data_IF_959728552725
#
_entry.id   IF_959728552725
#
_cell.length_a   1.000
_cell.length_b   1.000
_cell.length_c   1.000
_cell.angle_alpha   90.00
_cell.angle_beta   90.00
_cell.angle_gamma   90.00
#
_symmetry.space_group_name_H-M   'P 1'
#
loop_
_entity.id
_entity.type
_entity.pdbx_description
1 polymer ?
#
# COMPACT_ATOMS: atom_id res chain seq x y z
N UNK A 1 -9.80 -23.49 -26.34
CA UNK A 1 -10.71 -22.88 -26.26
C UNK A 1 -11.79 -23.90 -27.04
N UNK A 2 -11.78 -24.99 -26.49
CA UNK A 2 -13.00 -25.83 -26.95
C UNK A 2 -13.01 -27.19 -25.62
N UNK A 3 -12.88 -27.30 -24.24
CA UNK A 3 -12.51 -28.19 -22.96
C UNK A 3 -13.53 -27.12 -22.23
N UNK A 4 -13.86 -26.27 -22.37
CA UNK A 4 -14.57 -25.93 -21.01
C UNK A 4 -16.24 -25.70 -21.56
N UNK A 5 -16.89 -26.25 -20.09
CA UNK A 5 -18.67 -25.96 -20.69
C UNK A 5 -19.15 -24.43 -20.19
N UNK A 6 -20.19 -24.20 -20.96
CA UNK A 6 -20.72 -22.77 -20.93
C UNK A 6 -20.32 -22.13 -19.76
N UNK A 7 -21.05 -22.98 -18.16
CA UNK A 7 -20.59 -22.37 -17.73
C UNK A 7 -19.21 -22.14 -16.79
N UNK A 8 -18.13 -23.00 -17.62
CA UNK A 8 -16.72 -23.02 -17.09
C UNK A 8 -16.35 -21.14 -17.66
N UNK A 9 -17.17 -21.28 -18.73
CA UNK A 9 -16.41 -20.05 -19.80
C UNK A 9 -16.81 -18.56 -19.16
N UNK A 10 -18.59 -18.55 -18.42
CA UNK A 10 -18.96 -17.17 -17.89
C UNK A 10 -18.04 -16.82 -16.91
N UNK A 11 -17.76 -17.77 -15.55
CA UNK A 11 -16.91 -17.74 -14.51
C UNK A 11 -15.72 -17.26 -15.15
N UNK A 12 -14.80 -17.80 -15.62
CA UNK A 12 -13.20 -17.19 -16.65
C UNK A 12 -13.75 -15.94 -16.73
N UNK A 13 -14.82 -15.46 -17.55
CA UNK A 13 -14.92 -14.23 -18.20
C UNK A 13 -14.81 -13.11 -16.99
N UNK A 14 -15.96 -13.78 -15.68
CA UNK A 14 -16.27 -12.70 -15.00
C UNK A 14 -15.10 -12.87 -14.25
N UNK A 15 -14.57 -13.85 -13.72
CA UNK A 15 -13.15 -13.51 -13.30
C UNK A 15 -11.90 -12.56 -13.63
N UNK A 16 -11.73 -12.54 -14.95
CA UNK A 16 -10.90 -11.65 -15.71
C UNK A 16 -11.59 -10.37 -15.59
N UNK A 17 -12.85 -9.64 -15.39
CA UNK A 17 -13.32 -8.69 -15.45
C UNK A 17 -13.24 -8.37 -14.21
N UNK A 18 -13.76 -8.65 -13.19
CA UNK A 18 -13.30 -8.25 -11.79
C UNK A 18 -12.21 -8.15 -11.12
N UNK A 19 -11.05 -8.90 -12.04
CA UNK A 19 -9.71 -8.96 -11.57
C UNK A 19 -9.22 -7.30 -12.00
N UNK A 20 -9.51 -7.12 -13.50
CA UNK A 20 -8.98 -5.81 -14.08
C UNK A 20 -9.81 -4.86 -13.48
N UNK A 21 -11.22 -4.67 -12.60
CA UNK A 21 -11.70 -3.60 -12.14
C UNK A 21 -10.82 -3.52 -10.79
N UNK A 22 -10.30 -4.32 -10.11
CA UNK A 22 -9.61 -4.36 -9.15
C UNK A 22 -8.20 -3.74 -9.60
N UNK A 23 -7.56 -4.38 -10.61
CA UNK A 23 -6.09 -3.53 -11.17
C UNK A 23 -6.16 -2.06 -11.24
N UNK A 24 -7.44 -1.66 -12.00
CA UNK A 24 -7.66 -0.16 -12.04
C UNK A 24 -7.88 0.12 -11.03
N UNK A 25 -8.68 -0.25 -10.06
CA UNK A 25 -8.67 0.57 -8.39
C UNK A 25 -7.53 0.61 -7.70
N UNK A 26 -6.95 -0.52 -7.73
CA UNK A 26 -5.43 -0.43 -6.90
C UNK A 26 -4.48 0.68 -7.19
N UNK A 27 -4.23 0.79 -8.61
CA UNK A 27 -3.47 1.21 -9.58
C UNK A 27 -3.97 2.90 -8.91
N UNK A 28 -5.35 2.74 -8.92
CA UNK A 28 -5.11 4.72 -8.96
C UNK A 28 -5.53 5.33 -7.93
N UNK A 29 -6.25 4.42 -7.12
CA UNK A 29 -5.66 4.33 -5.20
C UNK A 29 -4.60 4.46 -4.84
N UNK A 30 -3.74 3.95 -5.00
CA UNK A 30 -2.32 4.18 -4.73
C UNK A 30 -1.70 5.09 -4.86
N UNK A 31 -1.57 5.39 -6.42
CA UNK A 31 -1.06 6.43 -6.80
C UNK A 31 -1.50 7.69 -6.42
N UNK A 32 -2.80 7.74 -5.56
CA UNK A 32 -3.32 8.99 -5.23
C UNK A 32 -2.77 9.06 -3.93
N UNK A 33 -2.19 7.86 -3.02
CA UNK A 33 -1.78 7.82 -2.20
C UNK A 33 -0.41 8.54 -1.94
N UNK A 34 0.17 7.97 -2.94
CA UNK A 34 1.65 8.24 -3.15
C UNK A 34 1.52 10.32 -3.75
N UNK A 35 0.61 10.18 -4.35
CA UNK A 35 0.72 11.48 -4.64
C UNK A 35 0.63 12.81 -3.76
N UNK A 36 -0.61 12.38 -2.38
CA UNK A 36 -1.19 13.00 -1.79
C UNK A 36 0.28 13.34 -0.57
N UNK A 37 1.13 11.99 -0.34
CA UNK A 37 2.01 11.92 0.74
C UNK A 37 3.36 13.13 0.28
N UNK A 38 3.51 13.29 -1.14
CA UNK A 38 4.26 13.91 -1.97
C UNK A 38 3.80 15.07 -1.53
N UNK A 39 2.46 15.84 -1.90
CA UNK A 39 2.20 17.02 -2.09
C UNK A 39 2.25 17.91 -0.72
N UNK A 40 1.86 16.92 0.41
CA UNK A 40 1.66 17.62 1.97
C UNK A 40 2.60 16.91 2.56
N UNK A 41 3.16 18.21 3.13
CA UNK A 41 4.55 18.38 4.11
C UNK A 41 3.96 17.71 5.47
N UNK A 42 2.64 17.69 5.54
CA UNK A 42 2.17 17.51 7.37
C UNK A 42 2.25 15.52 7.14
N UNK A 43 1.81 14.84 5.79
CA UNK A 43 1.75 13.25 5.71
C UNK A 43 3.26 12.91 5.30
N UNK A 44 4.77 13.56 5.48
CA UNK A 44 5.56 13.59 5.66
C UNK A 44 6.61 12.92 6.67
N UNK A 45 6.06 11.99 7.11
CA UNK A 45 6.13 11.52 8.37
C UNK A 45 6.90 10.00 7.85
N UNK A 46 7.65 9.31 9.06
CA UNK A 46 8.42 8.20 9.29
C UNK A 46 6.92 6.86 8.62
N UNK A 47 6.33 7.07 9.49
CA UNK A 47 5.09 5.94 9.12
C UNK A 47 4.57 6.13 7.75
N UNK A 48 4.85 6.92 7.32
CA UNK A 48 3.67 7.52 5.72
C UNK A 48 4.65 7.04 4.97
N UNK A 49 6.40 6.97 5.24
CA UNK A 49 7.17 6.12 3.76
C UNK A 49 7.03 4.55 4.14
N UNK A 50 6.69 3.97 4.88
CA UNK A 50 6.29 2.92 5.02
C UNK A 50 4.61 2.60 4.33
N UNK A 51 4.06 3.71 4.25
CA UNK A 51 2.51 3.67 3.89
C UNK A 51 3.13 3.54 2.35
N UNK A 52 3.62 4.47 2.03
CA UNK A 52 3.96 4.73 0.33
C UNK A 52 4.68 3.20 -0.19
N UNK A 53 5.50 2.75 0.64
CA UNK A 53 6.16 1.80 -0.19
C UNK A 53 5.05 0.57 0.15
N UNK A 54 3.85 0.11 1.16
CA UNK A 54 2.99 -0.76 0.52
C UNK A 54 2.19 -0.33 -0.65
N UNK A 55 1.73 1.13 -0.77
CA UNK A 55 1.24 2.03 -1.84
C UNK A 55 1.87 1.47 -3.10
N UNK A 56 3.27 1.64 -2.80
CA UNK A 56 4.38 0.88 -4.33
C UNK A 56 3.78 -0.82 -4.68
N UNK A 57 3.86 -1.23 -3.87
CA UNK A 57 3.72 -2.83 -3.35
C UNK A 57 2.37 -3.22 -4.26
N UNK A 58 1.61 -2.41 -3.91
CA UNK A 58 -0.21 -2.59 -3.58
C UNK A 58 -0.26 -2.11 -5.56
N UNK A 59 0.59 -0.87 -5.73
CA UNK A 59 0.26 -0.48 -7.60
C UNK A 59 1.01 -2.01 -8.04
N UNK A 60 2.11 -1.97 -8.36
CA UNK A 60 2.87 -3.11 -8.51
C UNK A 60 1.98 -4.62 -8.84
N UNK A 61 0.95 -4.85 -7.94
CA UNK A 61 -0.08 -5.97 -7.84
C UNK A 61 -0.98 -5.59 -9.19
N UNK A 62 -1.53 -4.21 -9.27
CA UNK A 62 -2.29 -4.07 -10.39
C UNK A 62 -1.87 -4.00 -11.91
N UNK A 63 -0.68 -3.74 -11.62
CA UNK A 63 0.11 -3.42 -12.92
C UNK A 63 1.07 -4.75 -13.23
N UNK A 64 1.12 -6.08 -12.32
CA UNK A 64 2.04 -7.33 -12.87
C UNK A 64 1.38 -8.04 -12.23
N UNK A 65 1.37 -8.28 -10.84
CA UNK A 65 0.52 -9.47 -10.43
C UNK A 65 -0.97 -9.85 -11.39
N UNK A 66 -1.90 -9.09 -11.04
CA UNK A 66 -2.90 -9.00 -11.71
C UNK A 66 -2.80 -9.75 -13.51
N UNK A 67 -2.34 -9.17 -14.22
CA UNK A 67 -1.93 -9.72 -15.53
C UNK A 67 -1.13 -11.07 -15.44
N UNK A 68 -0.65 -11.39 -14.28
CA UNK A 68 0.01 -12.38 -14.14
C UNK A 68 -1.01 -13.51 -13.62
N UNK A 69 -1.83 -13.38 -13.40
CA UNK A 69 -2.84 -14.16 -12.45
C UNK A 69 -3.59 -14.71 -13.35
N UNK A 70 -3.81 -13.61 -14.45
CA UNK A 70 -5.21 -13.58 -15.31
C UNK A 70 -4.07 -14.59 -16.79
N UNK A 71 -3.15 -14.61 -16.69
CA UNK A 71 -2.30 -15.12 -18.00
C UNK A 71 -2.08 -16.75 -17.34
N UNK A 72 -1.65 -17.21 -15.85
CA UNK A 72 -1.69 -18.22 -15.34
C UNK A 72 -2.83 -19.18 -15.52
N UNK A 73 -4.33 -18.30 -15.22
CA UNK A 73 -5.20 -19.47 -15.28
C UNK A 73 -5.81 -20.01 -16.71
N UNK A 74 -5.26 -19.32 -17.53
CA UNK A 74 -5.30 -19.74 -18.83
C UNK A 74 -4.53 -20.62 -19.32
N UNK A 75 -3.50 -21.48 -18.25
CA UNK A 75 -2.90 -22.88 -18.63
C UNK A 75 -1.61 -22.44 -19.83
N UNK A 76 -1.22 -21.39 -20.33
CA UNK A 76 -0.41 -21.62 -21.89
C UNK A 76 0.92 -22.16 -21.80
N UNK A 77 1.25 -22.50 -22.77
CA UNK A 77 2.62 -22.94 -23.07
C UNK A 77 4.06 -22.22 -22.36
N UNK A 78 4.77 -22.32 -21.62
CA UNK A 78 5.98 -21.66 -21.39
C UNK A 78 7.21 -22.27 -21.23
N UNK A 79 8.05 -21.47 -21.39
CA UNK A 79 9.51 -22.26 -20.31
C UNK A 79 9.19 -22.27 -19.00
N UNK A 80 9.44 -23.57 -17.79
CA UNK A 80 9.47 -23.34 -16.59
C UNK A 80 9.99 -22.77 -15.91
N UNK A 81 11.54 -21.97 -15.69
CA UNK A 81 11.44 -20.98 -15.15
C UNK A 81 10.98 -19.29 -15.45
N UNK A 82 10.47 -19.24 -16.50
CA UNK A 82 9.06 -18.27 -17.15
C UNK A 82 8.32 -17.97 -16.46
N UNK A 83 7.54 -19.63 -16.42
CA UNK A 83 6.11 -19.72 -15.69
C UNK A 83 6.67 -19.74 -14.04
N UNK A 84 7.34 -20.47 -13.65
CA UNK A 84 8.36 -20.12 -12.41
C UNK A 84 8.24 -18.65 -11.42
N UNK A 85 8.67 -17.75 -12.81
CA UNK A 85 8.64 -16.25 -12.02
C UNK A 85 7.44 -15.71 -12.22
N UNK A 86 6.77 -15.70 -13.00
CA UNK A 86 5.16 -15.11 -12.99
C UNK A 86 4.64 -15.76 -11.65
N UNK A 87 4.81 -16.98 -11.72
CA UNK A 87 3.69 -17.59 -10.58
C UNK A 87 4.31 -17.08 -8.89
N UNK A 88 5.38 -16.76 -8.82
CA UNK A 88 5.98 -16.46 -7.75
C UNK A 88 6.00 -14.78 -7.53
N UNK A 89 6.02 -14.06 -8.37
CA UNK A 89 6.35 -12.46 -8.74
C UNK A 89 5.33 -11.87 -7.46
N UNK A 90 3.95 -12.36 -7.44
CA UNK A 90 2.90 -11.75 -6.25
C UNK A 90 3.05 -12.45 -5.05
N UNK A 91 4.20 -13.64 -4.55
CA UNK A 91 4.40 -13.48 -3.46
C UNK A 91 5.08 -12.79 -3.05
N UNK A 92 6.06 -12.27 -4.09
CA UNK A 92 7.39 -10.92 -3.91
C UNK A 92 6.14 -10.02 -2.79
N UNK A 93 5.36 -9.29 -3.68
CA UNK A 93 4.66 -8.37 -3.98
C UNK A 93 3.51 -8.36 -2.15
N UNK A 94 3.43 -9.56 -1.80
CA UNK A 94 2.94 -9.74 -0.72
C UNK A 94 3.58 -9.73 0.38
N UNK A 95 4.83 -10.44 0.71
CA UNK A 95 5.73 -10.43 1.56
C UNK A 95 6.37 -8.80 2.00
N UNK A 96 6.48 -8.19 0.81
CA UNK A 96 6.51 -6.54 0.81
C UNK A 96 5.81 -6.10 1.90
N UNK A 97 4.75 -5.80 1.50
CA UNK A 97 3.60 -5.69 1.98
C UNK A 97 3.22 -5.87 3.63
N UNK A 98 3.54 -7.40 3.92
CA UNK A 98 3.75 -7.58 5.12
C UNK A 98 4.81 -7.43 5.93
N UNK A 99 5.85 -7.45 5.25
CA UNK A 99 6.64 -6.29 6.33
C UNK A 99 6.78 -4.91 5.93
N UNK A 100 5.73 -3.98 5.24
CA UNK A 100 5.24 -2.57 5.61
C UNK A 100 4.59 -2.62 6.71
N UNK A 101 3.08 -3.79 6.76
CA UNK A 101 2.65 -3.44 7.44
C UNK A 101 2.86 -3.68 9.10
N UNK A 102 4.01 -4.93 9.19
CA UNK A 102 4.68 -5.20 10.41
C UNK A 102 5.73 -3.58 10.99
N UNK A 103 6.19 -2.93 10.12
CA UNK A 103 6.82 -1.88 10.30
C UNK A 103 5.74 -0.39 10.59
N UNK A 104 5.31 -0.46 10.38
CA UNK A 104 3.80 0.40 10.67
C UNK A 104 3.43 -0.31 11.79
N UNK A 105 3.55 -1.24 12.73
CA UNK A 105 2.90 -1.47 13.26
C UNK A 105 3.75 -1.41 14.99
N UNK A 106 5.15 -1.53 14.64
CA UNK A 106 6.31 -1.61 15.25
C UNK A 106 6.57 0.24 15.60
N UNK A 107 6.67 0.80 14.07
CA UNK A 107 6.52 2.11 14.38
C UNK A 107 5.82 2.93 15.45
N UNK A 108 4.28 2.54 15.92
CA UNK A 108 3.48 2.55 16.12
C UNK A 108 3.17 2.47 17.75
N UNK A 109 3.77 1.29 17.82
CA UNK A 109 4.02 0.76 19.51
C UNK A 109 5.56 1.55 20.25
N UNK A 110 6.16 2.12 19.20
CA UNK A 110 7.05 2.68 19.93
C UNK A 110 6.93 4.51 19.66
N UNK A 111 6.26 5.25 19.21
CA UNK A 111 5.96 6.01 19.60
C UNK A 111 4.87 6.43 20.83
N UNK A 112 3.92 5.13 20.90
CA UNK A 112 3.06 5.40 22.28
C UNK A 112 3.48 4.97 23.40
N UNK A 113 4.53 4.03 23.05
CA UNK A 113 5.26 3.20 24.58
C UNK A 113 6.60 4.47 25.13
N UNK A 114 7.69 5.41 23.93
CA UNK A 114 8.52 5.63 24.04
C UNK A 114 8.28 6.67 23.34
N UNK A 115 7.24 8.03 24.10
CA UNK A 115 7.22 9.01 22.82
C UNK A 115 8.44 10.08 23.13
N UNK A 116 9.51 10.18 24.31
CA UNK A 116 10.30 11.09 24.45
C UNK A 116 11.61 10.92 23.48
N UNK A 117 11.92 9.22 23.59
CA UNK A 117 12.87 9.32 22.48
C UNK A 117 12.49 8.93 21.01
N UNK A 118 11.70 8.67 20.71
CA UNK A 118 10.75 8.45 19.05
C UNK A 118 11.58 9.21 18.31
N UNK A 119 11.76 10.33 18.84
CA UNK A 119 12.06 11.47 17.43
C UNK A 119 13.67 11.02 16.74
N UNK A 120 14.46 10.44 17.86
CA UNK A 120 16.00 10.10 18.21
C UNK A 120 16.38 8.57 17.57
N UNK A 121 14.88 7.97 17.75
CA UNK A 121 15.33 6.22 17.23
C UNK A 121 14.91 6.54 15.93
N UNK A 122 13.37 6.65 15.10
CA UNK A 122 13.00 6.53 14.47
C UNK A 122 12.99 7.29 13.22
N UNK A 123 13.90 7.58 12.43
CA UNK A 123 14.02 8.87 11.17
C UNK A 123 14.53 7.88 10.10
N UNK A 124 13.81 9.24 8.83
CA UNK A 124 13.54 9.16 7.73
C UNK A 124 14.76 8.12 7.15
N UNK A 125 15.93 8.67 7.35
CA UNK A 125 17.09 7.69 6.61
C UNK A 125 17.27 6.59 7.28
N UNK A 126 16.68 6.03 8.18
CA UNK A 126 16.71 4.77 9.03
C UNK A 126 15.48 3.75 8.11
N UNK A 127 14.86 4.63 8.37
CA UNK A 127 12.91 3.96 7.62
C UNK A 127 13.35 3.83 6.32
N UNK A 128 13.69 4.66 5.52
CA UNK A 128 14.53 4.02 3.52
C UNK A 128 15.50 3.19 3.47
N UNK A 129 15.83 3.04 4.67
CA UNK A 129 17.06 1.60 4.81
C UNK A 129 16.42 0.57 5.35
N UNK A 130 15.45 0.38 6.41
CA UNK A 130 14.44 -0.97 6.60
C UNK A 130 13.49 -0.78 5.56
N UNK A 131 12.91 -0.36 4.50
CA UNK A 131 12.29 -0.35 3.51
C UNK A 131 13.33 -1.08 2.37
N UNK A 132 13.92 -0.59 2.13
CA UNK A 132 15.18 -1.33 0.74
C UNK A 132 15.52 -2.27 1.13
N UNK A 133 15.47 -2.76 2.80
CA UNK A 133 16.31 -4.09 3.38
C UNK A 133 14.57 -5.04 2.76
N UNK A 134 13.89 -4.34 3.23
CA UNK A 134 12.37 -5.27 3.24
C UNK A 134 12.26 -5.84 2.06
N UNK A 135 12.41 -4.72 1.18
CA UNK A 135 11.99 -5.12 -0.74
C UNK A 135 12.86 -6.64 -0.86
N UNK A 136 14.48 -6.60 -0.61
CA UNK A 136 15.28 -7.19 -1.02
C UNK A 136 14.93 -8.88 0.06
N UNK A 137 14.63 -8.74 1.17
CA UNK A 137 14.29 -9.66 1.30
C UNK A 137 12.74 -10.49 1.10
N UNK A 138 11.59 -9.74 0.69
CA UNK A 138 10.67 -10.08 0.30
C UNK A 138 10.98 -10.82 -1.47
N UNK A 139 12.15 -10.12 -2.46
CA UNK A 139 12.56 -11.05 -3.27
C UNK A 139 13.18 -12.54 -3.03
N UNK A 140 13.90 -12.52 -1.97
CA UNK A 140 14.37 -13.69 -1.87
C UNK A 140 13.70 -14.43 -1.38
N UNK A 141 12.32 -14.66 -0.57
CA UNK A 141 11.52 -15.51 -0.06
C UNK A 141 10.34 -15.57 -0.63
N UNK A 142 9.98 -14.59 -1.69
CA UNK A 142 8.77 -14.92 -2.99
C UNK A 142 9.42 -15.72 -3.84
N UNK A 143 10.86 -15.59 -4.28
CA UNK A 143 11.77 -15.94 -5.52
C UNK A 143 12.43 -17.40 -5.11
N UNK A 144 11.97 -17.73 -3.37
CA UNK A 144 12.62 -19.26 -3.04
C UNK A 144 12.63 -20.88 -3.70
N UNK A 145 11.16 -20.41 -4.83
CA UNK A 145 11.05 -21.43 -5.66
C UNK A 145 12.12 -21.40 -7.06
N UNK A 146 12.75 -20.61 -7.18
CA UNK A 146 13.23 -20.47 -8.69
C UNK A 146 14.52 -21.02 -7.86
N UNK A 147 15.35 -20.93 -6.70
CA UNK A 147 16.75 -21.14 -6.28
C UNK A 147 16.55 -22.94 -5.90
N UNK A 148 15.50 -23.85 -6.11
CA UNK A 148 15.64 -25.25 -6.59
C UNK A 148 14.54 -25.59 -5.69
N UNK A 149 13.58 -25.23 -4.81
CA UNK A 149 12.60 -25.68 -4.31
C UNK A 149 11.04 -25.66 -4.87
N UNK A 150 11.62 -26.39 -6.16
CA UNK A 150 10.19 -26.62 -7.53
C UNK A 150 9.80 -27.71 -8.06
N UNK A 151 8.97 -28.14 -7.92
CA UNK A 151 8.58 -29.37 -9.28
C UNK A 151 8.74 -29.81 -10.15
N UNK A 152 10.26 -29.53 -10.99
CA UNK A 152 10.75 -29.88 -11.91
C UNK A 152 11.22 -30.87 -12.57
N UNK A 153 11.63 -31.92 -11.47
CA UNK A 153 11.84 -33.50 -11.50
C UNK A 153 10.72 -34.36 -11.83
N UNK A 154 9.52 -34.06 -11.01
CA UNK A 154 8.21 -34.49 -11.26
C UNK A 154 7.90 -34.48 -12.76
N UNK A 155 7.50 -32.90 -12.91
CA UNK A 155 6.79 -32.76 -14.40
C UNK A 155 7.71 -33.70 -15.52
N UNK A 156 9.29 -33.53 -15.24
CA UNK A 156 10.44 -34.63 -16.59
C UNK A 156 9.94 -35.98 -16.18
N UNK A 157 9.72 -36.31 -15.45
CA UNK A 157 9.06 -37.90 -14.86
C UNK A 157 7.42 -38.02 -15.82
N UNK A 158 6.76 -37.05 -15.37
CA UNK A 158 5.46 -37.46 -16.06
C UNK A 158 4.96 -37.01 -17.17
N UNK A 159 6.26 -36.50 -17.63
CA UNK A 159 5.97 -35.79 -19.04
C UNK A 159 6.18 -37.22 -19.88
N UNK A 160 7.03 -38.41 -19.37
CA UNK A 160 6.87 -39.81 -19.97
C UNK A 160 5.62 -40.36 -20.05
N UNK A 161 5.09 -40.84 -19.43
CA UNK A 161 3.86 -41.35 -18.71
C UNK A 161 2.49 -41.03 -19.15
N UNK A 162 2.23 -39.65 -19.21
CA UNK A 162 0.73 -39.20 -19.22
C UNK A 162 0.97 -37.59 -20.24
N UNK A 163 -0.10 -37.90 -21.52
CA UNK A 163 -0.35 -36.93 -22.12
C UNK A 163 -0.85 -35.67 -20.99
N UNK A 164 -0.60 -34.31 -20.64
CA UNK A 164 -0.96 -33.31 -20.25
C UNK A 164 -1.86 -32.50 -21.15
N UNK A 165 -3.10 -32.26 -20.73
CA UNK A 165 -4.70 -31.83 -21.74
C UNK A 165 -4.39 -31.08 -22.60
N UNK A 166 -3.23 -30.30 -22.53
CA UNK A 166 -2.60 -29.28 -23.53
C UNK A 166 -0.95 -30.28 -23.86
N UNK A 167 -1.20 -30.23 -25.55
CA UNK A 167 -0.06 -30.68 -26.19
C UNK A 167 1.04 -29.20 -26.11
N UNK A 168 1.82 -29.26 -25.75
CA UNK A 168 2.82 -28.24 -25.48
C UNK A 168 3.99 -28.91 -26.39
N UNK A 169 4.54 -27.97 -27.17
CA UNK A 169 5.94 -28.43 -27.76
C UNK A 169 6.82 -28.88 -26.65
N UNK A 170 7.49 -30.04 -27.19
CA UNK A 170 9.09 -30.79 -26.50
C UNK A 170 10.08 -29.20 -25.87
N UNK A 171 10.32 -29.35 -24.70
CA UNK A 171 10.49 -28.22 -23.99
C UNK A 171 9.65 -27.36 -23.09
N UNK A 172 8.56 -27.21 -23.15
CA UNK A 172 7.28 -26.42 -23.14
C UNK A 172 6.53 -26.85 -21.48
N UNK A 173 6.01 -26.50 -20.45
CA UNK A 173 5.29 -26.83 -19.94
C UNK A 173 4.07 -26.05 -19.78
N UNK A 174 2.50 -26.28 -19.25
CA UNK A 174 1.18 -25.94 -19.15
C UNK A 174 1.45 -25.04 -18.27
N UNK A 175 1.61 -23.60 -17.74
CA UNK A 175 1.61 -22.88 -17.00
C UNK A 175 -0.04 -22.66 -15.85
N UNK A 176 0.51 -23.78 -14.81
CA UNK A 176 -0.27 -23.65 -13.89
C UNK A 176 0.14 -23.36 -12.49
N UNK A 177 -0.41 -22.84 -11.52
CA UNK A 177 0.40 -22.60 -10.45
C UNK A 177 0.71 -23.34 -9.51
N UNK A 178 -0.19 -24.80 -9.06
CA UNK A 178 0.19 -25.95 -8.24
C UNK A 178 0.94 -26.99 -9.45
N UNK A 179 1.42 -26.82 -10.40
CA UNK A 179 2.15 -27.78 -11.51
C UNK A 179 3.62 -27.24 -10.64
N UNK A 180 3.72 -26.19 -10.78
CA UNK A 180 5.45 -25.39 -10.93
C UNK A 180 5.75 -24.80 -9.52
N UNK A 181 4.91 -24.53 -8.28
CA UNK A 181 5.07 -24.08 -7.23
C UNK A 181 4.71 -25.14 -6.19
N UNK A 182 5.66 -25.75 -5.38
CA UNK A 182 5.23 -27.09 -4.46
C UNK A 182 3.99 -26.20 -3.40
N UNK A 183 3.39 -27.76 -3.06
CA UNK A 183 2.25 -26.82 -1.90
C UNK A 183 3.05 -26.67 -0.55
N UNK A 184 4.00 -27.89 -0.15
CA UNK A 184 4.64 -27.31 0.63
C UNK A 184 5.78 -25.88 1.00
N UNK A 185 6.08 -25.55 -0.07
CA UNK A 185 6.55 -24.15 -0.15
C UNK A 185 5.62 -23.10 0.45
N UNK A 186 4.57 -23.32 -0.66
CA UNK A 186 3.23 -22.96 0.03
C UNK A 186 2.93 -22.49 1.33
N UNK A 187 2.88 -23.99 2.14
CA UNK A 187 2.57 -23.72 3.36
C UNK A 187 2.87 -23.57 4.53
N UNK A 188 4.37 -24.94 4.47
CA UNK A 188 5.22 -24.60 5.54
C UNK A 188 5.91 -22.90 5.57
N UNK A 189 6.44 -22.57 4.38
CA UNK A 189 7.66 -21.61 4.45
C UNK A 189 6.70 -20.38 4.27
N UNK A 190 5.87 -20.09 3.19
CA UNK A 190 5.30 -18.92 2.75
C UNK A 190 4.05 -18.72 4.17
N UNK A 191 3.53 -19.65 3.84
CA UNK A 191 2.09 -19.40 4.66
C UNK A 191 2.68 -19.64 6.40
N UNK A 192 3.49 -20.60 6.81
CA UNK A 192 3.27 -20.83 8.12
C UNK A 192 4.55 -19.87 9.15
N UNK A 193 5.55 -19.77 8.09
CA UNK A 193 6.53 -19.13 8.55
C UNK A 193 6.95 -17.57 7.94
N UNK A 194 6.21 -17.15 6.98
CA UNK A 194 6.45 -16.12 6.46
C UNK A 194 5.06 -15.30 6.62
N UNK A 195 4.00 -15.36 6.47
CA UNK A 195 2.65 -14.65 6.78
C UNK A 195 2.27 -14.88 8.27
N UNK A 196 1.68 -16.23 8.55
CA UNK A 196 1.26 -16.35 10.23
C UNK A 196 1.97 -15.43 11.01
N UNK A 197 3.34 -15.97 11.20
CA UNK A 197 4.07 -15.08 12.11
C UNK A 197 4.35 -13.90 12.11
N UNK A 198 4.74 -13.20 11.15
CA UNK A 198 3.98 -12.00 11.13
C UNK A 198 3.27 -11.43 11.16
N UNK A 199 2.01 -12.05 10.96
CA UNK A 199 0.38 -11.71 11.51
C UNK A 199 0.43 -11.83 12.86
N UNK A 200 0.51 -12.53 14.09
CA UNK A 200 0.80 -13.28 14.86
C UNK A 200 1.63 -11.87 15.79
N UNK A 201 2.42 -11.73 15.30
CA UNK A 201 3.66 -10.69 15.75
C UNK A 201 2.63 -9.06 15.73
N UNK A 202 2.18 -9.04 14.38
CA UNK A 202 1.24 -7.39 14.27
C UNK A 202 0.16 -7.74 15.16
N UNK A 203 -0.59 -8.70 15.72
CA UNK A 203 -1.93 -9.00 16.28
C UNK A 203 -1.69 -8.94 18.35
N UNK A 204 -0.06 -8.97 18.66
CA UNK A 204 0.71 -8.83 19.82
C UNK A 204 0.87 -7.23 20.00
N UNK A 205 1.04 -6.97 18.93
CA UNK A 205 1.51 -5.44 18.73
C UNK A 205 -0.20 -4.82 19.46
N UNK A 206 -0.78 -4.84 18.36
CA UNK A 206 -1.97 -3.97 18.22
C UNK A 206 -2.25 -4.59 19.85
N UNK A 207 -2.95 -5.63 20.34
CA UNK A 207 -3.05 -5.87 21.80
C UNK A 207 -2.13 -4.61 22.77
N UNK A 208 -1.00 -5.21 22.76
CA UNK A 208 -0.35 -4.51 23.94
C UNK A 208 -0.71 -3.07 23.41
N UNK A 209 -0.69 -2.20 22.40
CA UNK A 209 -1.03 -1.08 22.33
C UNK A 209 -2.98 -0.53 23.01
N UNK A 210 -3.38 -1.20 22.53
CA UNK A 210 -5.21 -1.53 22.87
C UNK A 210 -5.25 -1.49 24.73
N UNK A 211 -4.44 -2.12 25.12
CA UNK A 211 -4.01 -2.62 26.38
C UNK A 211 -3.62 -1.63 27.28
N UNK A 212 -2.25 -1.13 26.90
CA UNK A 212 -1.70 0.27 27.21
C UNK A 212 -2.97 1.37 27.64
N UNK A 213 -2.94 1.41 26.21
CA UNK A 213 -3.78 2.69 25.92
C UNK A 213 -5.68 2.48 26.78
N UNK A 214 -6.19 1.34 27.50
CA UNK A 214 -6.83 1.31 28.09
C UNK A 214 -6.65 1.41 29.88
N UNK A 215 -5.60 1.10 29.96
CA UNK A 215 -5.06 0.94 31.13
C UNK A 215 -4.61 2.89 32.03
N UNK A 216 -4.38 3.23 30.93
CA UNK A 216 -3.84 4.94 30.84
C UNK A 216 -5.22 5.96 30.98
N UNK A 217 -6.20 4.96 30.20
CA UNK A 217 -7.61 5.75 30.55
C UNK A 217 -8.03 5.48 32.27
N UNK A 218 -8.33 4.52 32.43
CA UNK A 218 -8.95 3.57 33.86
C UNK A 218 -7.81 4.38 34.87
N UNK A 219 -6.22 4.99 34.82
CA UNK A 219 -5.42 5.73 35.73
C UNK A 219 -6.24 7.24 35.37
N UNK A 220 -6.77 7.18 34.03
CA UNK A 220 -6.54 8.75 34.34
C UNK A 220 -8.06 9.26 34.63
N UNK A 221 -9.19 8.53 34.67
CA UNK A 221 -10.36 8.35 35.54
C UNK A 221 -10.31 8.18 36.87
N UNK A 222 -9.26 8.02 37.39
CA UNK A 222 -8.90 7.83 38.91
C UNK A 222 -8.47 9.15 39.34
N UNK A 223 -7.76 9.97 38.21
CA UNK A 223 -6.97 11.54 39.30
C UNK A 223 -7.86 12.37 38.29
N UNK A 224 -8.37 12.80 38.92
CA UNK A 224 -9.91 13.97 38.85
C UNK A 224 -9.23 15.11 38.58
N UNK A 225 -8.53 16.01 38.51
CA UNK A 225 -7.44 17.28 38.45
C UNK A 225 -7.19 17.62 37.68
N UNK A 226 -6.46 17.39 36.44
CA UNK A 226 -6.15 18.47 35.16
C UNK A 226 -6.58 18.01 34.14
N UNK A 227 -7.19 16.69 33.14
CA UNK A 227 -7.11 16.00 32.30
C UNK A 227 -7.92 15.85 30.83
N UNK A 228 -8.53 16.91 31.05
CA UNK A 228 -9.43 17.10 29.41
C UNK A 228 -8.67 17.52 28.31
N UNK A 229 -7.53 17.79 27.95
CA UNK A 229 -6.65 18.25 27.05
C UNK A 229 -5.97 16.43 26.76
N UNK A 230 -5.24 16.18 27.77
CA UNK A 230 -4.63 14.88 27.75
C UNK A 230 -5.28 13.64 27.37
N UNK A 231 -6.91 13.76 28.06
CA UNK A 231 -7.87 12.88 27.34
C UNK A 231 -7.97 12.50 25.88
N UNK A 232 -8.51 13.96 25.48
CA UNK A 232 -8.12 13.86 24.20
C UNK A 232 -7.46 13.32 23.18
N UNK A 233 -6.31 13.76 23.46
CA UNK A 233 -4.74 13.47 22.70
C UNK A 233 -4.81 11.70 22.42
N UNK A 234 -5.14 11.35 23.96
CA UNK A 234 -5.17 9.72 24.24
C UNK A 234 -6.22 8.91 23.30
N UNK A 235 -7.56 9.81 23.14
CA UNK A 235 -8.30 9.12 22.59
C UNK A 235 -8.32 9.39 21.09
N UNK A 236 -7.48 10.38 20.71
CA UNK A 236 -6.94 10.24 19.21
C UNK A 236 -6.03 9.31 18.54
N UNK A 237 -5.19 9.21 19.63
CA UNK A 237 -4.18 8.13 19.25
C UNK A 237 -4.63 6.40 19.47
N UNK A 238 -5.69 6.04 20.42
CA UNK A 238 -6.60 4.90 20.42
C UNK A 238 -7.20 4.76 19.15
N UNK A 239 -7.97 6.18 18.92
CA UNK A 239 -8.67 6.34 17.30
C UNK A 239 -8.09 5.75 15.97
N UNK A 240 -6.71 6.24 16.38
CA UNK A 240 -5.68 5.75 14.90
C UNK A 240 -5.10 4.30 15.24
N UNK A 241 -5.13 4.01 16.52
CA UNK A 241 -4.18 2.28 16.40
C UNK A 241 -5.63 1.64 15.99
N UNK A 242 -6.86 1.95 16.52
CA UNK A 242 -8.26 1.07 16.31
C UNK A 242 -8.38 1.27 14.31
N UNK A 243 -7.61 1.89 13.63
CA UNK A 243 -7.88 2.33 11.85
C UNK A 243 -6.57 1.44 11.87
N UNK A 244 -5.41 1.33 12.43
CA UNK A 244 -4.65 0.43 11.97
C UNK A 244 -4.91 -1.35 12.36
N UNK A 245 -5.72 -1.23 13.18
CA UNK A 245 -5.88 -2.69 13.75
C UNK A 245 -6.94 -3.47 12.65
N UNK A 246 -8.15 -2.61 12.25
CA UNK A 246 -8.71 -3.09 11.16
C UNK A 246 -7.97 -2.87 9.88
N UNK A 247 -6.94 -2.52 9.63
CA UNK A 247 -6.09 -2.61 8.08
C UNK A 247 -5.42 -4.43 8.23
N UNK A 248 -5.11 -4.26 9.55
CA UNK A 248 -4.14 -6.10 9.50
C UNK A 248 -5.55 -6.89 9.66
N UNK A 249 -6.26 -6.98 10.22
CA UNK A 249 -7.70 -7.72 10.45
C UNK A 249 -8.29 -7.53 8.75
N UNK A 250 -8.23 -6.82 8.10
CA UNK A 250 -8.63 -7.01 6.94
C UNK A 250 -7.42 -7.76 5.62
N UNK A 251 -6.30 -7.45 5.92
CA UNK A 251 -5.09 -7.98 5.26
C UNK A 251 -5.57 -9.91 6.02
N UNK A 252 -5.47 -10.06 7.21
CA UNK A 252 -6.07 -11.50 7.28
C UNK A 252 -7.36 -11.87 6.87
N UNK A 253 -8.53 -11.58 6.77
CA UNK A 253 -9.33 -11.11 5.92
C UNK A 253 -9.35 -11.64 4.28
N UNK A 254 -7.97 -11.08 4.03
CA UNK A 254 -7.97 -10.94 2.64
C UNK A 254 -7.64 -12.17 2.13
N UNK A 255 -6.27 -12.54 2.77
CA UNK A 255 -5.23 -13.67 2.48
C UNK A 255 -5.39 -14.88 3.21
N UNK A 256 -6.13 -15.01 4.17
CA UNK A 256 -6.22 -16.33 4.78
C UNK A 256 -6.88 -17.43 4.38
N UNK A 257 -7.91 -17.02 3.58
CA UNK A 257 -8.95 -17.72 3.02
C UNK A 257 -7.77 -19.05 1.54
N UNK A 258 -7.40 -18.01 0.86
CA UNK A 258 -6.45 -18.50 0.26
C UNK A 258 -5.25 -19.43 0.63
N UNK A 259 -4.28 -19.41 1.74
CA UNK A 259 -3.42 -20.08 2.83
C UNK A 259 -4.36 -21.44 2.85
N UNK A 260 -5.77 -21.43 3.33
CA UNK A 260 -6.83 -22.36 4.21
C UNK A 260 -6.84 -23.22 3.07
N UNK A 261 -6.75 -22.79 2.23
CA UNK A 261 -7.30 -24.40 0.48
C UNK A 261 -5.64 -24.71 0.71
N UNK A 262 -4.57 -23.79 0.64
CA UNK A 262 -3.58 -24.62 0.33
C UNK A 262 -3.36 -25.51 1.39
N UNK A 263 -3.82 -25.25 2.61
CA UNK A 263 -3.10 -26.30 3.97
C UNK A 263 -4.35 -27.25 3.20
N UNK A 264 -5.45 -27.42 2.95
CA UNK A 264 -6.64 -28.43 2.73
C UNK A 264 -5.64 -29.07 1.43
N UNK A 265 -5.35 -28.61 0.58
CA UNK A 265 -5.00 -29.43 -0.89
C UNK A 265 -3.46 -30.50 -0.22
N UNK A 266 -2.51 -29.85 0.90
CA UNK A 266 -1.81 -30.14 1.47
C UNK A 266 -1.52 -31.40 2.40
N UNK A 267 -2.44 -30.98 2.95
CA UNK A 267 -2.85 -32.02 4.50
C UNK A 267 -3.94 -32.89 4.00
N UNK A 268 -4.58 -33.17 3.38
CA UNK A 268 -5.54 -33.89 2.98
C UNK A 268 -5.46 -34.06 1.78
N UNK A 269 -4.99 -34.98 0.90
CA UNK A 269 -4.61 -35.68 -0.51
C UNK A 269 -5.83 -36.11 -0.56
N UNK A 270 -6.23 -37.02 -0.10
CA UNK A 270 -7.90 -37.72 0.01
C UNK A 270 -9.02 -36.98 -0.26
N UNK A 271 -8.76 -35.37 0.12
CA UNK A 271 -10.27 -34.51 0.05
C UNK A 271 -10.16 -33.90 -1.52
N UNK A 272 -11.28 -33.81 -1.78
CA UNK A 272 -11.80 -33.49 -2.99
C UNK A 272 -10.73 -31.97 -3.14
N UNK A 273 -10.51 -31.53 -4.18
CA UNK A 273 -9.86 -30.45 -4.54
C UNK A 273 -10.65 -29.42 -4.14
N UNK A 274 -10.18 -27.87 -3.82
CA UNK A 274 -11.53 -26.69 -3.59
C UNK A 274 -11.92 -26.60 -5.56
N UNK A 275 -13.30 -26.65 -4.86
CA UNK A 275 -13.79 -26.34 -6.85
C UNK A 275 -13.13 -24.95 -7.10
N UNK A 276 -13.29 -24.55 -8.81
CA UNK A 276 -12.36 -23.28 -9.26
C UNK A 276 -13.14 -22.18 -8.67
N UNK A 277 -14.49 -21.94 -8.68
CA UNK A 277 -14.83 -21.08 -8.17
C UNK A 277 -14.49 -19.82 -6.86
N UNK A 278 -14.35 -21.19 -6.16
CA UNK A 278 -13.78 -21.23 -4.72
C UNK A 278 -12.33 -20.55 -4.79
N UNK A 279 -11.46 -20.55 -5.58
CA UNK A 279 -10.15 -20.53 -5.74
C UNK A 279 -10.25 -19.37 -6.63
N UNK A 280 -10.96 -19.20 -7.06
CA UNK A 280 -11.01 -17.77 -7.75
C UNK A 280 -11.55 -16.29 -6.91
N UNK A 281 -12.82 -17.33 -6.30
CA UNK A 281 -13.00 -16.14 -5.21
C UNK A 281 -11.93 -15.92 -3.74
N UNK A 282 -11.27 -16.80 -3.77
CA UNK A 282 -9.98 -16.66 -2.61
C UNK A 282 -8.94 -15.68 -3.42
N UNK A 283 -8.36 -15.68 -4.99
CA UNK A 283 -7.62 -15.28 -5.67
C UNK A 283 -7.93 -13.67 -6.07
N UNK A 284 -9.42 -13.51 -6.03
CA UNK A 284 -9.67 -11.95 -6.15
C UNK A 284 -9.86 -11.70 -4.87
N UNK A 285 -9.89 -12.18 -3.81
CA UNK A 285 -10.32 -11.69 -2.54
C UNK A 285 -8.55 -11.35 -1.78
N UNK A 286 -7.75 -12.37 -2.25
CA UNK A 286 -6.48 -12.00 -1.68
C UNK A 286 -6.20 -10.16 -2.42
N UNK A 287 -6.30 -10.08 -4.12
CA UNK A 287 -5.96 -8.94 -4.59
C UNK A 287 -6.54 -7.83 -4.09
N UNK A 288 -8.19 -7.83 -3.70
CA UNK A 288 -8.75 -6.78 -3.73
C UNK A 288 -8.50 -6.25 -2.13
N UNK A 289 -7.61 -6.73 -1.42
CA UNK A 289 -6.91 -5.93 -0.34
C UNK A 289 -5.93 -4.61 -0.80
N UNK A 290 -5.37 -5.00 -1.75
CA UNK A 290 -4.55 -3.73 -2.35
C UNK A 290 -5.73 -2.80 -2.51
N UNK A 291 -6.89 -2.88 -3.06
CA UNK A 291 -8.07 -1.90 -3.30
C UNK A 291 -8.46 -0.77 -2.06
N UNK A 292 -8.35 -1.83 -1.01
CA UNK A 292 -8.81 -1.73 0.51
C UNK A 292 -8.28 -0.28 1.34
N UNK A 293 -7.17 -0.47 0.98
CA UNK A 293 -5.77 0.21 1.58
C UNK A 293 -5.90 1.72 1.66
N UNK A 294 -6.10 2.28 0.28
CA UNK A 294 -6.39 3.92 -0.02
C UNK A 294 -7.85 4.27 0.56
N UNK A 295 -9.01 3.41 0.38
CA UNK A 295 -10.37 3.66 1.36
C UNK A 295 -10.43 3.62 2.97
N UNK A 296 -9.61 3.02 3.21
CA UNK A 296 -9.50 3.52 4.95
C UNK A 296 -8.84 4.18 5.24
N UNK A 297 -7.73 4.93 4.54
CA UNK A 297 -7.11 6.27 4.73
C UNK A 297 -7.90 7.26 4.57
N UNK A 298 -8.66 6.94 3.41
CA UNK A 298 -9.81 8.18 2.96
C UNK A 298 -10.62 8.31 4.04
N UNK A 299 -11.13 7.48 5.00
CA UNK A 299 -12.66 7.16 5.73
C UNK A 299 -11.79 7.56 7.28
N UNK A 300 -10.71 6.73 7.26
CA UNK A 300 -9.91 6.86 8.78
C UNK A 300 -8.98 8.29 9.20
N UNK A 301 -8.14 8.75 8.29
CA UNK A 301 -7.48 9.96 8.16
C UNK A 301 -7.79 10.84 8.06
N UNK A 302 -7.70 12.32 8.56
CA UNK A 302 -8.03 13.29 8.26
C UNK A 302 -7.71 13.82 7.20
N UNK A 303 -6.42 13.99 7.56
CA UNK A 303 -5.14 14.84 6.55
C UNK A 303 -5.47 14.04 5.17
N UNK A 304 -5.07 12.97 4.98
CA UNK A 304 -5.55 12.20 3.95
C UNK A 304 -6.34 12.13 3.13
N UNK A 305 -7.48 12.33 3.78
CA UNK A 305 -8.88 12.98 3.46
C UNK A 305 -9.05 13.80 2.57
N UNK A 306 -8.45 14.62 3.57
CA UNK A 306 -8.48 16.35 3.03
C UNK A 306 -7.50 16.80 1.87
N UNK A 307 -6.49 15.80 1.67
CA UNK A 307 -5.24 16.54 0.69
C UNK A 307 -5.94 15.33 -0.70
N UNK A 308 -6.89 14.10 -0.35
CA UNK A 308 -7.92 13.42 -1.69
C UNK A 308 -8.44 14.37 -2.46
N UNK A 309 -9.16 15.41 -1.37
CA UNK A 309 -10.48 15.81 -2.11
C UNK A 309 -9.41 17.09 -2.47
N UNK A 310 -8.38 17.51 -2.07
CA UNK A 310 -7.83 18.62 -2.46
C UNK A 310 -7.66 18.48 -4.20
N UNK A 311 -6.62 16.89 -3.99
CA UNK A 311 -6.36 16.81 -5.64
C UNK A 311 -7.03 16.41 -6.63
N UNK A 312 -8.20 15.86 -6.03
CA UNK A 312 -9.62 15.80 -6.87
C UNK A 312 -10.42 17.03 -7.67
N UNK A 313 -10.23 17.82 -6.70
CA UNK A 313 -11.12 19.21 -7.14
C UNK A 313 -10.30 19.98 -8.06
N UNK A 314 -8.79 20.10 -7.40
CA UNK A 314 -8.22 20.60 -8.40
C UNK A 314 -7.56 20.32 -9.11
N UNK A 315 -7.49 19.10 -9.69
CA UNK A 315 -6.17 18.43 -10.57
C UNK A 315 -6.87 17.33 -11.58
N UNK A 316 -8.62 16.83 -11.22
CA UNK A 316 -9.23 16.06 -11.90
C UNK A 316 -10.46 17.10 -12.28
N UNK A 317 -10.83 17.89 -11.12
CA UNK A 317 -12.35 18.43 -11.47
C UNK A 317 -12.12 19.70 -12.20
N UNK A 318 -10.93 20.16 -12.04
CA UNK A 318 -10.44 21.44 -12.64
C UNK A 318 -10.74 22.50 -11.71
N UNK A 319 -11.40 22.47 -10.49
CA UNK A 319 -12.03 23.53 -9.67
C UNK A 319 -10.75 24.58 -8.71
N UNK A 320 -10.20 25.39 -9.66
CA UNK A 320 -9.65 26.09 -9.19
C UNK A 320 -10.23 26.82 -7.36
N UNK A 321 -9.93 26.37 -6.30
CA UNK A 321 -10.27 26.90 -5.03
C UNK A 321 -10.28 28.29 -5.09
N UNK A 322 -10.64 29.21 -4.65
CA UNK A 322 -10.35 30.76 -4.58
C UNK A 322 -9.65 30.94 -3.60
N UNK A 323 -8.73 31.38 -3.44
CA UNK A 323 -7.51 31.60 -2.57
C UNK A 323 -8.10 32.67 -1.25
N UNK A 324 -8.74 31.61 -0.06
CA UNK A 324 -8.90 31.88 1.23
C UNK A 324 -7.48 33.02 1.27
N UNK A 325 -7.27 33.95 1.36
CA UNK A 325 -6.56 35.00 2.18
C UNK A 325 -6.53 35.06 3.13
N UNK A 326 -5.47 34.85 4.02
CA UNK A 326 -5.87 34.64 5.61
C UNK A 326 -7.01 35.39 6.00
N UNK A 327 -7.84 35.36 6.91
CA UNK A 327 -8.44 36.40 7.72
C UNK A 327 -7.23 36.84 8.75
N UNK A 328 -6.81 38.37 8.05
CA UNK A 328 -6.62 39.40 8.97
C UNK A 328 -7.18 39.22 10.49
N UNK A 329 -6.84 39.19 11.91
CA UNK A 329 -6.88 39.49 12.95
C UNK A 329 -8.28 40.94 13.05
N UNK A 330 -9.43 40.69 12.81
CA UNK A 330 -10.06 41.85 12.90
C UNK A 330 -10.03 42.16 14.04
N UNK A 331 -9.68 42.87 15.25
CA UNK A 331 -10.33 42.98 16.98
C UNK A 331 -11.41 44.02 16.18
N UNK A 332 -12.55 43.28 16.77
CA UNK A 332 -13.87 44.08 16.90
C UNK A 332 -13.74 45.27 17.98
N UNK A 333 -13.35 46.29 17.82
CA UNK A 333 -13.94 48.02 18.23
C UNK A 333 -15.01 48.30 17.64
N UNK A 334 -16.37 48.33 18.76
CA UNK A 334 -17.47 49.15 17.69
C UNK A 334 -17.73 50.02 18.48
N UNK A 335 -17.30 51.18 17.54
CA UNK A 335 -17.82 52.50 17.61
C UNK A 335 -18.35 52.80 16.11
N UNK A 336 -19.71 53.60 16.18
CA UNK A 336 -19.73 54.31 14.85
C UNK A 336 -19.65 54.36 13.65
N UNK A 337 -20.88 54.37 12.79
CA UNK A 337 -21.48 55.12 11.52
C UNK A 337 -20.93 54.64 10.19
N UNK A 338 -21.21 54.38 9.47
CA UNK A 338 -21.46 55.31 7.90
C UNK A 338 -20.42 55.02 6.93
N UNK A 339 -21.40 54.97 5.34
CA UNK A 339 -21.13 55.22 4.13
C UNK A 339 -20.17 54.47 3.70
N UNK A 340 -20.63 53.88 2.44
CA UNK A 340 -20.46 53.69 0.99
C UNK A 340 -19.10 52.50 0.71
N UNK A 341 -19.89 51.60 -0.26
CA UNK A 341 -19.82 50.62 -1.46
C UNK A 341 -18.45 51.13 -2.79
N UNK A 342 -17.38 51.90 -2.83
CA UNK A 342 -16.84 51.26 -3.86
C UNK A 342 -16.23 50.17 -4.11
N UNK A 343 -16.39 49.37 -4.80
CA UNK A 343 -15.19 48.45 -5.75
C UNK A 343 -14.25 48.69 -6.51
N UNK A 344 -13.17 48.61 -6.36
CA UNK A 344 -11.86 48.87 -7.47
C UNK A 344 -11.14 47.37 -7.79
N UNK A 345 -11.25 46.88 -8.99
CA UNK A 345 -10.72 45.79 -9.16
C UNK A 345 -9.33 45.76 -10.16
N UNK A 346 -8.27 45.88 -9.89
CA UNK A 346 -6.92 46.15 -10.75
C UNK A 346 -6.98 44.65 -10.69
N UNK A 347 -6.49 44.26 -11.65
CA UNK A 347 -6.16 42.62 -12.44
C UNK A 347 -4.83 42.73 -13.10
N UNK A 348 -3.80 42.06 -13.00
CA UNK A 348 -2.91 41.46 -13.56
C UNK A 348 -0.87 42.24 -13.09
N UNK A 349 -0.14 41.10 -12.42
CA UNK A 349 1.28 41.32 -12.87
C UNK A 349 1.57 40.02 -12.96
N UNK A 350 2.16 39.78 -14.48
CA UNK A 350 2.47 38.84 -15.24
C UNK A 350 4.00 38.55 -14.93
N UNK A 351 4.17 37.17 -15.23
CA UNK A 351 5.76 37.03 -14.38
C UNK A 351 6.53 37.17 -15.28
N UNK A 352 7.85 37.41 -14.18
CA UNK A 352 9.19 37.90 -14.11
C UNK A 352 10.17 36.57 -14.19
N UNK A 353 10.79 36.07 -14.94
CA UNK A 353 11.42 34.93 -14.89
C UNK A 353 13.34 35.75 -14.53
N UNK A 354 13.67 35.41 -14.14
CA UNK A 354 15.35 35.75 -13.62
C UNK A 354 16.22 34.94 -14.69
N UNK A 355 17.01 35.71 -15.44
CA UNK A 355 18.11 35.35 -15.90
C UNK A 355 19.12 36.64 -15.51
N UNK A 356 20.95 35.64 -15.32
CA UNK A 356 21.95 36.34 -14.58
C UNK A 356 22.40 37.26 -15.52
N UNK A 357 22.93 38.14 -15.03
CA UNK A 357 23.89 39.35 -15.49
C UNK A 357 24.70 39.84 -15.09
N UNK A 358 26.11 39.76 -15.19
CA UNK A 358 27.17 40.14 -14.87
C UNK A 358 27.15 41.65 -14.62
N UNK A 359 28.29 42.50 -13.67
CA UNK A 359 28.66 43.40 -13.35
C UNK A 359 30.00 43.55 -14.07
N UNK A 360 29.46 44.78 -15.26
CA UNK A 360 30.40 45.51 -16.10
C UNK A 360 30.82 46.69 -14.94
N UNK A 361 31.81 46.94 -14.91
CA UNK A 361 32.69 48.52 -14.49
C UNK A 361 32.85 49.28 -15.72
N UNK A 362 32.71 50.27 -15.69
CA UNK A 362 33.15 51.11 -16.73
C UNK A 362 33.53 52.41 -16.24
N UNK A 363 34.46 53.41 -16.47
CA UNK A 363 35.47 54.12 -15.65
C UNK A 363 35.35 55.48 -16.25
N UNK A 364 35.92 56.88 -15.49
CA UNK A 364 36.38 57.98 -15.85
C UNK A 364 35.44 59.09 -15.83
N UNK A 365 35.48 60.26 -14.89
CA UNK A 365 35.25 61.36 -15.84
C UNK A 365 36.28 62.40 -14.75
N UNK A 366 37.48 62.91 -14.78
CA UNK A 366 38.54 63.71 -14.42
C UNK A 366 37.63 65.41 -14.36
N UNK A 367 38.09 66.49 -13.01
CA UNK A 367 37.79 67.30 -13.19
C UNK A 367 36.66 68.27 -13.66
N UNK A 368 36.40 69.49 -12.29
CA UNK A 368 36.84 70.47 -12.00
C UNK A 368 36.65 71.14 -10.99
N UNK A 369 37.47 72.09 -10.94
CA UNK A 369 38.15 72.87 -9.42
C UNK A 369 37.38 74.19 -9.06
N UNK A 370 37.21 74.29 -8.10
CA UNK A 370 37.04 75.67 -7.46
C UNK A 370 35.63 76.41 -6.74
N UNK A 371 35.78 76.87 -5.45
CA UNK A 371 34.99 78.11 -4.96
C UNK A 371 33.70 77.59 -5.10
#
# INVERSE_FOLDING_TARGET
MLVHGKEDFLSDVAYIVLELIIAVLAILGNILVCWAVYLNSNLQNVTNYFVVSLAAADIAVGMLAIPFAITISTGFCAFFYGCLFIACFVLVLTQSSIFSLLAIAIDRIIAIRIPLRYNGLVTGSRAKGIIAICWVLSFIIGLTPMLGWHNRSQIEELGSNKSSPINCSNSMVACLFEAVVTMEYMVYYNFFACVLLPLLLMFGIYLKIFMAARRQLKQMENKMVHGERSRSTLQKEVHAAKSLAIIVGLFAVCWLPLHIINCFTLFCPNCAHAPLWLMYLAIILSHANSVVNPLIYAYRIREFRYTFRKIISQHILGRKEPFKAGTASSRTSMHGADTENASIRISEYALEVYTNGEIHRDPEKQDLNKC
#
